data_IF_289632566624
#
_entry.id   IF_289632566624
#
_cell.length_a   1.000
_cell.length_b   1.000
_cell.length_c   1.000
_cell.angle_alpha   90.00
_cell.angle_beta   90.00
_cell.angle_gamma   90.00
#
_symmetry.space_group_name_H-M   'P 1'
#
loop_
_entity.id
_entity.type
_entity.pdbx_description
1 polymer ?
#
# COMPACT_ATOMS: atom_id res chain seq x y z
N UNK A 1 -35.63 -70.19 28.26
CA UNK A 1 -35.24 -69.08 26.99
C UNK A 1 -35.68 -67.54 27.39
N UNK A 2 -34.65 -67.00 27.55
CA UNK A 2 -34.54 -65.67 27.52
C UNK A 2 -32.97 -65.66 27.40
N UNK A 3 -32.58 -64.25 26.84
CA UNK A 3 -31.38 -63.79 26.27
C UNK A 3 -30.43 -64.29 25.33
N UNK A 4 -31.34 -63.67 24.02
CA UNK A 4 -30.70 -63.84 22.82
C UNK A 4 -30.72 -62.49 21.76
N UNK A 5 -32.04 -61.92 22.37
CA UNK A 5 -32.09 -60.73 22.14
C UNK A 5 -31.41 -59.65 21.47
N UNK A 6 -31.29 -59.57 23.12
CA UNK A 6 -29.91 -58.58 23.28
C UNK A 6 -28.57 -58.19 22.72
N UNK A 7 -28.08 -59.47 22.77
CA UNK A 7 -26.74 -59.33 21.90
C UNK A 7 -27.01 -58.90 20.21
N UNK A 8 -27.59 -59.14 19.47
CA UNK A 8 -27.32 -58.64 17.76
C UNK A 8 -27.72 -57.53 17.71
N UNK A 9 -28.52 -56.37 18.53
CA UNK A 9 -28.78 -55.37 18.70
C UNK A 9 -28.21 -54.34 18.93
N UNK A 10 -26.77 -54.89 20.65
CA UNK A 10 -25.50 -54.47 20.40
C UNK A 10 -24.38 -54.31 19.27
N UNK A 11 -24.51 -55.68 18.72
CA UNK A 11 -23.59 -55.44 17.44
C UNK A 11 -23.47 -54.72 16.15
N UNK A 12 -24.59 -54.67 16.02
CA UNK A 12 -24.77 -53.75 14.25
C UNK A 12 -24.79 -52.48 15.28
N UNK A 13 -25.59 -51.91 15.90
CA UNK A 13 -25.27 -50.61 16.63
C UNK A 13 -23.75 -50.13 16.76
N UNK A 14 -22.59 -51.24 16.95
CA UNK A 14 -21.36 -50.71 17.23
C UNK A 14 -20.70 -50.46 15.96
N UNK A 15 -21.37 -51.42 15.02
CA UNK A 15 -20.78 -51.87 13.27
C UNK A 15 -20.81 -50.07 12.89
N UNK A 16 -22.36 -49.61 12.50
CA UNK A 16 -22.80 -48.00 12.57
C UNK A 16 -22.11 -47.06 13.21
N UNK A 17 -21.68 -47.33 14.24
CA UNK A 17 -20.93 -46.29 15.19
C UNK A 17 -19.57 -45.97 14.60
N UNK A 18 -19.15 -46.92 14.51
CA UNK A 18 -17.94 -47.35 14.04
C UNK A 18 -17.39 -46.64 12.47
N UNK A 19 -18.73 -47.03 11.44
CA UNK A 19 -18.34 -46.56 10.30
C UNK A 19 -18.54 -44.90 10.53
N UNK A 20 -19.46 -44.75 11.34
CA UNK A 20 -19.85 -43.15 11.66
C UNK A 20 -18.01 -42.58 12.15
N UNK A 21 -17.60 -43.11 12.86
CA UNK A 21 -16.25 -42.33 13.46
C UNK A 21 -15.39 -42.10 12.60
N UNK A 22 -15.39 -43.68 11.59
CA UNK A 22 -14.43 -43.34 10.71
C UNK A 22 -14.73 -42.36 9.15
N UNK A 23 -15.58 -42.18 8.86
CA UNK A 23 -16.50 -41.13 8.11
C UNK A 23 -16.13 -39.40 8.67
N UNK A 24 -16.46 -39.55 9.90
CA UNK A 24 -16.47 -38.25 10.54
C UNK A 24 -14.39 -37.86 10.55
N UNK A 25 -14.05 -38.96 11.02
CA UNK A 25 -12.68 -38.62 11.10
C UNK A 25 -11.99 -38.31 9.67
N UNK A 26 -12.48 -39.33 8.58
CA UNK A 26 -11.53 -38.78 7.27
C UNK A 26 -11.95 -37.91 6.54
N UNK A 27 -13.42 -37.10 6.69
CA UNK A 27 -13.99 -35.64 6.76
C UNK A 27 -13.16 -34.17 7.38
N UNK A 28 -13.04 -34.96 8.55
CA UNK A 28 -12.41 -34.00 9.37
C UNK A 28 -10.50 -34.01 9.06
N UNK A 29 -9.92 -34.80 8.50
CA UNK A 29 -8.97 -35.35 7.47
C UNK A 29 -8.69 -34.35 6.15
N UNK A 30 -9.68 -34.22 5.55
CA UNK A 30 -9.59 -33.56 4.59
C UNK A 30 -9.57 -32.08 4.35
N UNK A 31 -11.09 -31.75 5.62
CA UNK A 31 -11.47 -30.30 5.80
C UNK A 31 -9.92 -29.49 6.14
N UNK A 32 -9.19 -30.32 7.06
CA UNK A 32 -7.93 -30.12 7.45
C UNK A 32 -6.73 -29.31 6.44
N UNK A 33 -6.54 -30.37 5.98
CA UNK A 33 -6.15 -30.46 4.27
C UNK A 33 -6.21 -28.95 3.30
N UNK A 34 -7.53 -29.32 3.11
CA UNK A 34 -8.02 -27.85 2.44
C UNK A 34 -7.88 -26.57 2.73
N UNK A 35 -8.31 -26.36 4.02
CA UNK A 35 -8.01 -25.17 5.03
C UNK A 35 -6.67 -25.07 4.91
N UNK A 36 -5.71 -25.95 5.55
CA UNK A 36 -3.93 -25.45 5.00
C UNK A 36 -3.99 -25.20 3.72
N UNK A 37 -4.12 -25.74 2.40
CA UNK A 37 -3.93 -25.39 1.42
C UNK A 37 -4.26 -24.09 1.21
N UNK A 38 -5.66 -23.53 1.32
CA UNK A 38 -6.09 -22.69 0.94
C UNK A 38 -5.16 -20.63 2.04
N UNK A 39 -4.79 -21.34 3.57
CA UNK A 39 -3.92 -20.86 3.66
C UNK A 39 -2.43 -20.47 3.40
N UNK A 40 -2.51 -21.42 2.81
CA UNK A 40 -0.67 -21.33 1.81
C UNK A 40 -0.84 -20.54 0.68
N UNK A 41 -2.18 -20.55 -0.21
CA UNK A 41 -2.73 -19.70 -1.28
C UNK A 41 -2.60 -18.49 -0.87
N UNK A 42 -3.48 -18.31 0.54
CA UNK A 42 -3.57 -17.21 0.69
C UNK A 42 -2.11 -16.08 1.08
N UNK A 43 -1.47 -17.14 1.50
CA UNK A 43 -0.11 -16.78 1.85
C UNK A 43 0.85 -15.82 0.30
N UNK A 44 0.18 -16.68 -0.40
CA UNK A 44 1.61 -16.72 -1.85
C UNK A 44 0.73 -15.69 -2.35
N UNK A 45 -0.69 -15.66 -2.15
CA UNK A 45 -1.38 -14.49 -3.29
C UNK A 45 -1.29 -12.79 -2.32
N UNK A 46 -0.99 -13.12 -1.42
CA UNK A 46 -0.70 -11.83 -0.19
C UNK A 46 0.62 -11.30 -0.74
N UNK A 47 1.46 -12.08 -1.42
CA UNK A 47 2.80 -12.06 -1.64
C UNK A 47 2.91 -11.03 -2.93
N UNK A 48 2.03 -11.93 -3.96
CA UNK A 48 2.39 -11.05 -5.27
C UNK A 48 1.52 -10.04 -5.29
N UNK A 49 0.17 -9.55 -4.54
CA UNK A 49 -0.46 -8.41 -4.22
C UNK A 49 1.15 -7.04 -3.89
N UNK A 50 1.20 -7.58 -3.00
CA UNK A 50 2.58 -7.04 -2.16
C UNK A 50 4.11 -6.30 -3.33
N UNK A 51 4.26 -7.60 -4.19
CA UNK A 51 5.05 -7.56 -5.35
C UNK A 51 4.47 -6.60 -6.33
N UNK A 52 2.95 -6.62 -6.73
CA UNK A 52 2.76 -5.91 -7.81
C UNK A 52 2.26 -4.48 -7.44
N UNK A 53 2.25 -4.28 -6.16
CA UNK A 53 1.74 -2.67 -5.72
C UNK A 53 3.14 -2.09 -5.48
N UNK A 54 4.25 -2.35 -5.41
CA UNK A 54 5.52 -2.25 -5.54
C UNK A 54 6.01 -1.70 -6.81
N UNK A 55 5.84 -2.74 -7.88
CA UNK A 55 5.88 -2.63 -9.68
C UNK A 55 4.93 -1.13 -9.59
N UNK A 56 3.89 -1.14 -9.39
CA UNK A 56 2.68 -0.30 -9.67
C UNK A 56 3.30 1.18 -9.35
N UNK A 57 3.89 1.26 -8.14
CA UNK A 57 4.32 2.77 -7.27
C UNK A 57 6.02 2.96 -8.38
N UNK A 58 6.78 2.05 -8.64
CA UNK A 58 7.83 2.35 -9.33
C UNK A 58 7.67 2.26 -10.33
N UNK A 59 5.83 2.01 -11.11
CA UNK A 59 6.06 2.49 -12.80
C UNK A 59 5.84 3.94 -12.77
N UNK A 60 4.70 4.22 -11.25
CA UNK A 60 4.40 5.73 -11.74
C UNK A 60 5.07 6.50 -11.16
N UNK A 61 6.35 6.13 -10.58
CA UNK A 61 7.30 6.97 -10.03
C UNK A 61 8.33 7.16 -10.79
N UNK A 62 8.80 6.46 -12.00
CA UNK A 62 8.87 6.65 -13.17
C UNK A 62 8.32 7.55 -14.32
N UNK A 63 7.33 7.33 -14.37
CA UNK A 63 6.22 7.96 -14.92
C UNK A 63 6.23 9.41 -15.16
N UNK A 64 6.67 10.36 -14.13
CA UNK A 64 6.21 11.64 -13.55
C UNK A 64 7.95 12.12 -13.51
N UNK A 65 9.03 11.33 -12.70
CA UNK A 65 10.60 11.68 -12.20
C UNK A 65 11.28 10.93 -12.95
N UNK A 66 12.32 11.72 -13.06
CA UNK A 66 13.67 10.67 -13.74
C UNK A 66 14.15 9.79 -12.93
N UNK A 67 14.67 8.99 -13.41
CA UNK A 67 15.62 7.76 -12.27
C UNK A 67 16.75 7.96 -11.72
N UNK A 68 17.37 8.98 -11.98
CA UNK A 68 18.52 9.92 -11.15
C UNK A 68 18.12 10.08 -10.09
N UNK A 69 18.69 10.09 -9.05
CA UNK A 69 18.41 10.87 -7.60
C UNK A 69 18.78 12.15 -7.59
N UNK A 70 18.55 13.06 -6.79
CA UNK A 70 17.12 13.09 -6.40
C UNK A 70 16.06 13.35 -7.98
N UNK A 71 15.05 12.60 -7.35
CA UNK A 71 13.57 12.52 -8.14
C UNK A 71 13.24 13.71 -8.22
N UNK A 72 13.66 13.73 -9.72
CA UNK A 72 13.17 15.46 -10.15
C UNK A 72 12.18 14.80 -10.96
N UNK A 73 11.10 15.89 -11.39
CA UNK A 73 9.91 15.92 -12.09
C UNK A 73 10.75 15.81 -13.80
N UNK A 74 10.35 14.93 -14.44
CA UNK A 74 10.96 14.63 -15.67
C UNK A 74 9.71 15.69 -16.46
N UNK A 75 9.53 15.55 -18.20
CA UNK A 75 8.88 16.64 -18.85
C UNK A 75 7.37 15.90 -18.58
N UNK A 76 6.55 15.20 -18.29
CA UNK A 76 5.50 14.58 -18.04
C UNK A 76 5.02 15.14 -17.02
N UNK A 77 5.95 14.96 -15.81
CA UNK A 77 5.97 15.27 -14.56
C UNK A 77 5.06 16.71 -14.35
N UNK A 78 6.29 17.83 -15.28
CA UNK A 78 6.17 18.93 -15.19
C UNK A 78 4.48 19.61 -15.67
N UNK A 79 4.30 18.42 -16.95
CA UNK A 79 2.88 18.93 -17.53
C UNK A 79 1.97 19.04 -16.50
N UNK A 80 1.81 17.22 -15.68
CA UNK A 80 0.66 17.65 -14.87
C UNK A 80 1.07 18.18 -13.95
N UNK A 81 1.85 19.03 -13.49
CA UNK A 81 2.05 19.58 -12.13
C UNK A 81 1.34 21.30 -12.62
N UNK A 82 1.67 21.40 -13.92
CA UNK A 82 1.15 22.69 -14.50
C UNK A 82 -0.45 22.58 -14.89
N UNK A 83 -0.73 21.61 -15.55
CA UNK A 83 -2.26 21.21 -15.79
C UNK A 83 -3.23 20.49 -14.64
N UNK A 84 -2.70 20.68 -13.65
CA UNK A 84 -3.69 19.87 -12.86
C UNK A 84 -4.13 20.82 -11.40
N UNK A 85 -3.64 22.23 -11.61
CA UNK A 85 -3.24 23.11 -9.96
C UNK A 85 -3.36 22.51 -8.98
N UNK A 86 -2.98 21.52 -8.45
CA UNK A 86 -2.07 21.06 -7.47
C UNK A 86 -0.69 22.23 -7.01
N UNK A 87 -0.09 22.44 -8.03
CA UNK A 87 0.94 23.49 -7.70
C UNK A 87 0.44 24.64 -6.75
N UNK A 88 -0.78 25.26 -7.33
CA UNK A 88 -1.02 26.38 -6.62
C UNK A 88 -1.95 25.66 -4.91
N UNK A 89 -2.28 24.86 -5.01
CA UNK A 89 -2.93 24.25 -3.70
C UNK A 89 -1.33 23.97 -2.99
N UNK A 90 -0.21 23.24 -3.44
CA UNK A 90 0.66 23.20 -2.43
C UNK A 90 0.90 24.66 -2.29
N UNK A 91 1.55 25.87 -2.86
CA UNK A 91 1.89 26.88 -2.49
C UNK A 91 1.11 27.77 -1.60
N UNK A 92 -0.41 27.52 -1.82
CA UNK A 92 -1.19 28.49 -1.21
C UNK A 92 -1.20 27.65 0.47
N UNK A 93 -0.70 26.29 0.68
CA UNK A 93 -0.36 25.34 1.54
C UNK A 93 0.28 25.35 1.95
N UNK A 94 2.21 25.79 1.47
CA UNK A 94 2.98 25.40 1.87
C UNK A 94 3.51 25.24 3.78
N UNK A 95 2.98 26.60 4.26
CA UNK A 95 3.80 26.96 5.43
C UNK A 95 3.08 25.59 6.15
N UNK A 96 1.30 24.97 5.96
CA UNK A 96 0.97 24.44 7.00
C UNK A 96 1.37 23.21 6.22
N UNK A 97 1.92 22.29 5.11
CA UNK A 97 1.94 21.15 4.84
C UNK A 97 3.67 21.12 5.69
N UNK A 98 4.52 22.31 5.71
CA UNK A 98 5.53 22.29 6.13
C UNK A 98 5.36 22.05 7.60
N UNK A 99 4.77 22.50 8.24
CA UNK A 99 3.86 22.48 9.92
C UNK A 99 4.19 20.54 9.90
N UNK A 100 3.33 20.52 9.33
CA UNK A 100 2.73 18.62 9.21
C UNK A 100 4.29 18.07 9.36
N UNK A 101 5.03 17.93 8.11
CA UNK A 101 6.08 17.69 8.09
C UNK A 101 7.57 18.04 9.08
N UNK A 102 7.06 18.88 9.45
CA UNK A 102 8.38 18.89 10.72
C UNK A 102 8.00 18.43 12.14
N UNK A 103 6.56 18.20 12.42
CA UNK A 103 5.75 17.42 13.60
C UNK A 103 6.06 15.86 13.46
N UNK A 104 7.21 15.92 12.04
CA UNK A 104 6.54 14.30 11.94
C UNK A 104 8.54 13.91 12.31
N UNK A 105 9.47 14.91 12.67
CA UNK A 105 10.64 15.17 13.30
C UNK A 105 11.62 14.37 12.08
N UNK A 106 11.50 14.61 11.05
CA UNK A 106 12.45 13.60 9.89
C UNK A 106 13.91 13.97 10.37
N UNK A 107 14.55 12.69 10.28
CA UNK A 107 15.89 12.63 11.04
C UNK A 107 17.05 12.51 9.77
N UNK A 108 16.63 12.18 8.57
CA UNK A 108 17.38 11.58 7.45
C UNK A 108 16.66 12.35 5.98
N UNK A 109 17.26 12.94 4.52
CA UNK A 109 16.46 13.13 3.72
C UNK A 109 15.49 12.21 3.02
N UNK A 110 15.64 11.25 3.61
CA UNK A 110 14.63 10.28 3.39
C UNK A 110 12.94 10.20 3.84
N UNK A 111 13.56 10.18 5.31
CA UNK A 111 12.43 10.68 6.16
C UNK A 111 11.93 11.79 5.91
N UNK A 112 12.49 12.90 5.47
CA UNK A 112 11.72 13.89 4.72
C UNK A 112 11.04 13.34 3.65
N UNK A 113 11.34 13.20 2.51
CA UNK A 113 10.77 12.93 1.77
C UNK A 113 9.64 12.14 1.89
N UNK A 114 9.68 10.70 3.02
CA UNK A 114 8.25 10.36 2.95
C UNK A 114 7.36 10.90 4.35
N UNK A 115 7.99 12.01 4.95
CA UNK A 115 6.92 12.46 5.64
C UNK A 115 6.11 14.02 4.39
N UNK A 116 6.83 14.00 3.81
CA UNK A 116 6.18 15.10 2.80
C UNK A 116 5.41 14.26 1.53
N UNK A 117 5.71 13.48 0.61
CA UNK A 117 4.73 12.36 0.17
C UNK A 117 3.62 11.82 1.33
N UNK A 118 3.18 11.83 3.06
CA UNK A 118 2.22 11.87 3.05
C UNK A 118 1.88 12.64 3.59
N UNK A 119 2.34 14.20 4.02
CA UNK A 119 1.40 15.44 3.80
C UNK A 119 0.39 15.37 2.90
N UNK A 120 1.23 15.56 1.74
CA UNK A 120 -0.04 15.66 0.06
C UNK A 120 -0.52 14.84 0.24
N UNK A 121 -0.63 13.11 0.09
CA UNK A 121 -1.56 12.50 0.06
C UNK A 121 -2.49 12.25 1.19
N UNK A 122 -2.11 12.73 2.21
CA UNK A 122 -3.00 13.47 3.09
C UNK A 122 -4.29 14.33 2.76
N UNK A 123 -3.54 15.18 2.18
CA UNK A 123 -5.13 16.36 1.51
C UNK A 123 -6.03 16.28 1.24
N UNK A 124 -6.57 15.14 0.72
CA UNK A 124 -8.01 14.76 0.12
C UNK A 124 -8.71 14.55 1.53
N UNK A 125 -8.31 13.97 2.06
CA UNK A 125 -8.50 13.47 3.47
C UNK A 125 -8.72 14.25 4.94
N UNK A 126 -7.72 15.36 4.94
CA UNK A 126 -7.59 16.53 5.63
C UNK A 126 -8.74 17.53 5.26
N UNK A 127 -8.40 17.95 3.93
CA UNK A 127 -9.74 18.79 3.45
C UNK A 127 -10.10 18.54 1.92
N UNK A 128 -11.10 18.07 2.42
CA UNK A 128 -12.11 17.38 1.67
C UNK A 128 -12.76 18.35 0.55
N UNK A 129 -12.72 19.33 0.54
CA UNK A 129 -13.07 20.42 -0.12
C UNK A 129 -12.24 20.47 -1.37
N UNK A 130 -10.91 20.44 -1.33
CA UNK A 130 -10.28 20.35 -2.51
C UNK A 130 -9.76 19.13 -3.28
N UNK A 131 -10.11 17.98 -3.05
CA UNK A 131 -10.63 16.64 -3.57
C UNK A 131 -10.99 16.87 -5.00
N UNK A 132 -12.66 17.13 -5.04
CA UNK A 132 -12.87 17.48 -6.63
C UNK A 132 -12.05 18.27 -7.49
N UNK A 133 -11.19 19.52 -6.83
CA UNK A 133 -10.43 20.46 -7.67
C UNK A 133 -9.18 19.15 -7.95
N UNK A 134 -8.62 18.82 -6.91
CA UNK A 134 -7.50 17.29 -7.42
C UNK A 134 -8.07 16.49 -8.30
N UNK A 135 -8.99 15.62 -8.22
CA UNK A 135 -10.08 14.74 -8.92
C UNK A 135 -10.04 15.65 -10.74
N UNK A 136 -10.82 16.81 -10.68
CA UNK A 136 -10.38 17.69 -11.86
C UNK A 136 -9.08 18.14 -12.65
N UNK A 137 -8.43 18.61 -11.49
CA UNK A 137 -6.82 18.45 -12.18
C UNK A 137 -6.14 17.23 -12.62
N UNK A 138 -6.18 15.77 -12.22
CA UNK A 138 -6.14 14.45 -12.56
C UNK A 138 -7.24 14.02 -14.28
N UNK A 139 -8.43 14.10 -13.95
CA UNK A 139 -9.07 14.27 -15.24
C UNK A 139 -8.14 14.99 -16.58
N UNK A 140 -8.11 16.42 -16.08
CA UNK A 140 -7.81 17.30 -17.38
C UNK A 140 -6.16 17.03 -17.41
N UNK A 141 -5.30 16.14 -16.92
CA UNK A 141 -3.99 16.26 -17.30
C UNK A 141 -3.81 14.39 -18.03
N UNK A 142 -5.32 13.66 -17.65
CA UNK A 142 -5.43 12.54 -18.61
C UNK A 142 -4.88 11.30 -17.32
N UNK A 143 -4.06 11.92 -16.67
CA UNK A 143 -3.57 10.76 -14.89
C UNK A 143 -4.86 10.62 -13.46
N UNK A 144 -4.27 9.50 -13.11
CA UNK A 144 -5.07 9.20 -11.12
C UNK A 144 -4.13 10.11 -10.40
N UNK A 145 -5.11 10.51 -9.62
CA UNK A 145 -5.23 11.20 -8.44
C UNK A 145 -3.90 10.93 -7.82
N UNK A 146 -3.11 9.92 -7.69
CA UNK A 146 -1.76 9.61 -6.55
C UNK A 146 -1.12 10.29 -7.77
N UNK A 147 -1.12 10.10 -8.98
CA UNK A 147 0.26 10.89 -9.59
C UNK A 147 -0.13 12.06 -9.59
N UNK A 148 -0.56 12.74 -9.86
CA UNK A 148 -0.86 14.42 -9.20
C UNK A 148 -0.45 14.89 -7.72
N UNK A 149 -1.13 13.51 -7.06
CA UNK A 149 -0.12 14.03 -5.83
C UNK A 149 1.37 14.06 -5.53
N UNK A 150 1.88 13.14 -6.21
CA UNK A 150 3.27 12.68 -6.24
C UNK A 150 3.78 13.92 -6.72
N UNK A 151 3.12 14.63 -7.89
CA UNK A 151 3.96 15.56 -8.36
C UNK A 151 3.65 16.58 -7.59
N UNK A 152 2.99 17.00 -7.01
CA UNK A 152 2.25 18.25 -6.03
C UNK A 152 3.74 17.77 -4.92
N UNK A 153 3.80 16.35 -4.20
CA UNK A 153 4.98 16.28 -3.43
C UNK A 153 6.51 16.50 -3.53
N UNK A 154 6.58 16.30 -5.21
CA UNK A 154 7.88 16.55 -5.53
C UNK A 154 8.10 18.30 -5.60
N UNK A 155 7.17 18.20 -5.73
CA UNK A 155 7.01 20.24 -6.41
C UNK A 155 7.16 20.86 -4.55
N UNK A 156 6.63 20.13 -3.81
CA UNK A 156 6.43 20.81 -1.97
C UNK A 156 7.94 20.45 -1.61
N UNK A 157 8.46 18.99 -1.37
CA UNK A 157 10.01 18.54 -1.31
C UNK A 157 11.03 20.13 -1.68
N UNK A 158 10.81 20.37 -3.02
CA UNK A 158 11.54 21.42 -3.73
C UNK A 158 12.01 22.67 -2.74
N UNK A 159 10.62 22.78 -2.42
CA UNK A 159 10.10 23.99 -1.71
C UNK A 159 10.66 24.49 -0.31
N UNK A 160 10.49 23.11 0.11
CA UNK A 160 10.57 23.20 2.15
C UNK A 160 12.09 22.43 2.60
N UNK A 161 12.57 21.35 1.23
CA UNK A 161 13.78 20.60 1.88
C UNK A 161 14.84 21.60 2.48
N UNK A 162 15.70 22.25 2.36
CA UNK A 162 16.18 23.51 2.68
C UNK A 162 15.88 23.75 3.96
N UNK A 163 14.24 24.42 4.31
CA UNK A 163 14.02 24.72 5.17
C UNK A 163 13.79 23.24 6.56
N UNK A 164 14.40 22.78 6.12
CA UNK A 164 13.90 21.11 6.98
C UNK A 164 15.44 21.09 7.31
N UNK A 165 16.72 21.53 6.53
CA UNK A 165 17.97 21.44 7.18
C UNK A 165 18.51 20.35 5.79
N UNK A 166 17.57 19.97 5.03
CA UNK A 166 18.37 19.06 3.87
C UNK A 166 18.39 19.23 2.35
N UNK A 167 20.08 19.14 2.26
CA UNK A 167 20.07 19.73 0.84
C UNK A 167 20.03 18.61 0.26
N UNK A 168 19.14 18.89 -1.52
CA UNK A 168 18.56 18.57 -2.52
C UNK A 168 19.58 16.41 -2.98
N UNK A 169 21.10 17.22 -2.87
CA UNK A 169 22.23 16.37 -3.65
C UNK A 169 22.24 15.16 -2.33
N UNK A 170 22.07 15.24 -1.07
CA UNK A 170 22.38 14.21 0.23
C UNK A 170 21.17 13.19 -0.32
N UNK A 171 20.14 13.37 -1.24
CA UNK A 171 19.21 12.07 -1.29
C UNK A 171 20.24 10.60 -2.34
N UNK A 172 21.38 11.26 -2.61
CA UNK A 172 22.22 10.14 -3.24
C UNK A 172 22.94 9.48 -2.43
N UNK A 173 23.33 9.71 -1.11
CA UNK A 173 24.27 9.03 0.11
C UNK A 173 24.02 7.84 0.60
N UNK A 174 22.92 8.04 0.55
CA UNK A 174 22.23 6.41 1.31
C UNK A 174 21.37 5.31 0.72
N UNK A 175 21.60 5.25 -0.55
CA UNK A 175 21.38 4.12 -1.46
C UNK A 175 23.17 3.09 -1.26
N UNK A 176 23.83 3.33 -0.65
CA UNK A 176 24.98 2.67 -0.64
C UNK A 176 25.57 1.64 0.52
N UNK A 177 24.46 1.55 1.51
CA UNK A 177 24.48 1.20 3.17
C UNK A 177 24.11 0.25 3.04
N UNK A 178 23.90 -1.09 2.27
CA UNK A 178 23.34 -2.21 2.69
C UNK A 178 24.16 -3.53 1.80
N UNK A 179 24.96 -3.41 2.62
CA UNK A 179 25.97 -4.60 2.69
C UNK A 179 25.65 -5.79 3.25
#
# INVERSE_FOLDING_TARGET
METITIQIGAIESIVWITVTVLGLGFAWGTLKNDVKNIKESIGEFKKSIREHDQDIATIKGRLIADSHSPRQLNEFGRKVLAGSGIKEIIENKKDALAEKVRKKNPTNPYDAERAIEQAVSEIPESEPELLDAIKTGAFNTGVDVDLVLLAGSLHLRNLIFKDLGFELEELDTHQADVH
#
